data_IF_165696442606
#
_entry.id   IF_165696442606
#
_cell.length_a   1.000
_cell.length_b   1.000
_cell.length_c   1.000
_cell.angle_alpha   90.00
_cell.angle_beta   90.00
_cell.angle_gamma   90.00
#
_symmetry.space_group_name_H-M   'P 1'
#
loop_
_entity.id
_entity.type
_entity.pdbx_description
1 polymer ?
#
# COMPACT_ATOMS: atom_id res chain seq x y z
N UNK A 1 -21.32 -51.61 53.71
CA UNK A 1 -20.71 -51.38 52.41
C UNK A 1 -20.42 -50.05 51.87
N UNK A 2 -19.51 -49.23 52.34
CA UNK A 2 -19.01 -47.47 51.35
C UNK A 2 -18.63 -47.74 50.84
N UNK A 3 -18.77 -46.59 49.62
CA UNK A 3 -18.87 -46.65 48.43
C UNK A 3 -18.08 -45.32 48.53
N UNK A 4 -16.77 -45.56 48.51
CA UNK A 4 -16.23 -44.03 47.89
C UNK A 4 -16.33 -43.68 46.17
N UNK A 5 -16.33 -41.83 46.64
CA UNK A 5 -17.12 -41.64 44.71
C UNK A 5 -15.49 -40.66 44.80
N UNK A 6 -14.20 -41.36 43.60
CA UNK A 6 -13.71 -40.42 43.38
C UNK A 6 -14.16 -39.28 42.46
N UNK A 7 -14.03 -37.72 42.59
CA UNK A 7 -14.44 -37.06 41.07
C UNK A 7 -13.36 -37.26 40.33
N UNK A 8 -14.56 -37.30 38.95
CA UNK A 8 -13.84 -37.42 37.91
C UNK A 8 -13.20 -36.08 37.57
N UNK A 9 -11.75 -36.01 37.50
CA UNK A 9 -11.45 -34.91 36.66
C UNK A 9 -11.64 -34.93 35.14
N UNK A 10 -12.47 -33.86 34.55
CA UNK A 10 -12.68 -33.62 33.44
C UNK A 10 -11.63 -32.59 33.12
N UNK A 11 -10.18 -33.17 32.68
CA UNK A 11 -9.70 -32.37 31.35
C UNK A 11 -10.62 -31.96 30.08
N UNK A 12 -9.93 -31.17 29.06
CA UNK A 12 -10.74 -30.94 28.13
C UNK A 12 -12.04 -30.10 27.93
N UNK A 13 -11.47 -28.79 28.92
CA UNK A 13 -12.18 -27.48 28.02
C UNK A 13 -11.25 -26.19 27.12
N UNK A 14 -10.60 -26.80 26.20
CA UNK A 14 -9.58 -26.00 25.97
C UNK A 14 -9.13 -26.13 24.48
N UNK A 15 -9.37 -27.06 23.70
CA UNK A 15 -9.25 -27.03 22.52
C UNK A 15 -9.86 -26.15 21.15
N UNK A 16 -10.91 -25.80 21.30
CA UNK A 16 -11.74 -25.49 20.26
C UNK A 16 -11.70 -23.99 20.50
N UNK A 17 -11.60 -23.38 20.81
CA UNK A 17 -10.97 -22.28 21.38
C UNK A 17 -9.64 -21.14 20.49
N UNK A 18 -8.72 -21.99 21.11
CA UNK A 18 -7.72 -21.91 20.38
C UNK A 18 -7.51 -22.14 19.20
N UNK A 19 -7.83 -23.26 18.44
CA UNK A 19 -7.86 -23.49 17.17
C UNK A 19 -8.41 -22.60 16.57
N UNK A 20 -9.37 -21.99 16.72
CA UNK A 20 -10.56 -21.33 15.93
C UNK A 20 -9.87 -19.30 16.16
N UNK A 21 -9.07 -19.59 17.21
CA UNK A 21 -7.95 -18.15 16.75
C UNK A 21 -6.93 -17.91 15.85
N UNK A 22 -6.42 -19.03 15.97
CA UNK A 22 -5.08 -19.14 15.25
C UNK A 22 -5.40 -19.74 13.51
N UNK A 23 -6.71 -20.29 13.50
CA UNK A 23 -7.35 -20.22 12.01
C UNK A 23 -7.87 -18.67 11.28
N UNK A 24 -8.30 -17.79 12.07
CA UNK A 24 -8.62 -16.70 11.75
C UNK A 24 -7.56 -15.82 11.84
N UNK A 25 -6.46 -15.68 12.27
CA UNK A 25 -5.24 -15.19 12.29
C UNK A 25 -4.48 -15.44 11.03
N UNK A 26 -4.60 -16.79 10.87
CA UNK A 26 -4.13 -17.56 9.27
C UNK A 26 -4.81 -16.63 8.03
N UNK A 27 -6.20 -16.62 8.15
CA UNK A 27 -7.34 -16.15 7.10
C UNK A 27 -6.30 -14.71 7.18
N UNK A 28 -6.36 -13.90 8.09
CA UNK A 28 -5.99 -12.42 7.79
C UNK A 28 -4.71 -12.07 7.75
N UNK A 29 -3.92 -13.31 8.59
CA UNK A 29 -2.42 -13.04 6.69
C UNK A 29 -2.47 -13.29 5.92
N UNK A 30 -3.64 -14.25 5.42
CA UNK A 30 -3.73 -14.39 3.89
C UNK A 30 -4.16 -13.22 3.14
N UNK A 31 -5.15 -12.66 3.96
CA UNK A 31 -5.68 -11.53 3.35
C UNK A 31 -4.92 -10.22 3.11
N UNK A 32 -3.76 -10.15 4.23
CA UNK A 32 -3.15 -8.60 4.25
C UNK A 32 -2.40 -9.23 3.03
N UNK A 33 -1.44 -10.67 2.93
CA UNK A 33 -0.63 -10.59 2.00
C UNK A 33 -1.63 -10.31 0.24
N UNK A 34 -2.46 -10.25 0.07
CA UNK A 34 -3.16 -9.61 -1.01
C UNK A 34 -2.89 -8.39 -1.05
N UNK A 35 -2.73 -7.28 -0.08
CA UNK A 35 -2.60 -5.91 -0.34
C UNK A 35 -1.03 -5.38 -0.64
N UNK A 36 -0.78 -4.61 -1.28
CA UNK A 36 0.41 -3.76 -1.31
C UNK A 36 1.12 -4.10 0.09
N UNK A 37 2.32 -3.91 0.44
CA UNK A 37 3.46 -3.57 1.41
C UNK A 37 3.39 -2.61 2.29
N UNK A 38 3.07 -1.68 1.84
CA UNK A 38 2.73 0.18 2.36
C UNK A 38 1.55 -0.08 2.90
N UNK A 39 0.32 -0.68 2.26
CA UNK A 39 -0.95 -1.02 3.20
C UNK A 39 -1.12 -1.90 4.13
N UNK A 40 -0.25 -3.08 4.00
CA UNK A 40 -0.32 -3.95 5.18
C UNK A 40 0.08 -3.89 6.70
N UNK A 41 1.43 -2.51 6.46
CA UNK A 41 0.88 -2.06 7.56
C UNK A 41 0.32 -0.88 8.38
N UNK A 42 -0.65 -0.82 7.43
CA UNK A 42 -1.47 0.33 7.68
C UNK A 42 -2.86 -0.51 8.19
N UNK A 43 -2.61 -1.70 7.31
CA UNK A 43 -4.37 -2.36 7.71
C UNK A 43 -3.67 -3.79 8.81
N UNK A 44 -2.57 -3.88 9.54
CA UNK A 44 -2.52 -5.14 10.42
C UNK A 44 -3.51 -5.51 11.28
N UNK A 45 -4.04 -3.73 11.88
CA UNK A 45 -4.28 -3.88 13.65
C UNK A 45 -6.11 -4.09 12.89
N UNK A 46 -6.17 -3.85 11.68
CA UNK A 46 -7.71 -4.39 11.08
C UNK A 46 -8.64 -5.61 11.34
N UNK A 47 -9.87 -5.93 11.59
CA UNK A 47 -10.72 -6.52 11.55
C UNK A 47 -10.38 -7.82 10.03
N UNK A 48 -10.75 -8.64 9.68
CA UNK A 48 -10.98 -10.26 8.86
C UNK A 48 -11.62 -8.98 7.45
N UNK A 49 -12.92 -8.43 8.38
CA UNK A 49 -14.41 -7.71 7.61
C UNK A 49 -13.70 -6.42 6.80
N UNK A 50 -13.18 -6.06 7.46
CA UNK A 50 -12.69 -4.49 7.30
C UNK A 50 -11.09 -4.59 5.89
N UNK A 51 -10.63 -5.78 5.74
CA UNK A 51 -9.80 -6.22 4.60
C UNK A 51 -10.33 -6.89 3.27
N UNK A 52 -11.61 -7.29 4.05
CA UNK A 52 -11.85 -8.10 2.74
C UNK A 52 -12.81 -6.91 2.21
N UNK A 53 -13.24 -5.32 2.83
CA UNK A 53 -13.86 -4.59 1.79
C UNK A 53 -12.83 -3.83 1.31
N UNK A 54 -11.47 -3.68 1.51
CA UNK A 54 -10.76 -2.74 1.12
C UNK A 54 -10.28 -3.27 -0.18
N UNK A 55 -10.11 -4.60 -0.17
CA UNK A 55 -9.82 -5.61 -1.34
C UNK A 55 -10.80 -5.37 -2.60
N UNK A 56 -11.84 -5.58 -2.19
CA UNK A 56 -13.29 -5.63 -3.08
C UNK A 56 -13.31 -3.83 -3.71
N UNK A 57 -13.05 -2.98 -2.66
CA UNK A 57 -13.28 -1.66 -3.34
C UNK A 57 -12.09 -1.37 -4.19
N UNK A 58 -10.61 -2.12 -4.00
CA UNK A 58 -9.33 -2.00 -4.65
C UNK A 58 -9.88 -2.55 -6.28
N UNK A 59 -10.08 -3.35 -6.02
CA UNK A 59 -10.87 -4.63 -7.31
C UNK A 59 -12.03 -3.74 -8.22
N UNK A 60 -12.78 -3.23 -7.76
CA UNK A 60 -14.16 -2.44 -8.37
C UNK A 60 -13.23 -1.16 -9.06
N UNK A 61 -12.56 -0.63 -8.16
CA UNK A 61 -11.75 0.71 -8.61
C UNK A 61 -10.85 0.61 -9.46
N UNK A 62 -10.07 -0.77 -10.00
CA UNK A 62 -9.06 -1.33 -10.64
C UNK A 62 -7.93 -0.65 -10.39
N UNK A 63 -7.10 -0.35 -8.96
CA UNK A 63 -6.15 -0.05 -8.67
C UNK A 63 -5.14 -1.49 -8.17
N UNK A 64 -5.67 -2.19 -8.72
CA UNK A 64 -4.84 -3.71 -8.75
C UNK A 64 -3.84 -3.63 -10.14
N UNK A 65 -4.55 -2.25 -11.12
CA UNK A 65 -3.41 -1.94 -12.15
C UNK A 65 -1.78 -1.96 -12.23
N UNK A 66 -1.77 -1.14 -11.55
CA UNK A 66 -0.36 -0.60 -11.57
C UNK A 66 -0.32 0.11 -10.15
N UNK A 67 1.20 0.35 -10.05
CA UNK A 67 1.65 1.04 -8.83
C UNK A 67 3.03 2.00 -9.57
N UNK A 68 2.83 3.40 -8.81
CA UNK A 68 3.67 4.22 -9.27
C UNK A 68 4.27 5.02 -8.15
N UNK A 69 5.35 6.41 -8.44
CA UNK A 69 5.93 6.83 -7.54
C UNK A 69 5.51 8.63 -8.08
N UNK A 70 5.06 9.67 -6.99
CA UNK A 70 4.85 10.74 -7.30
C UNK A 70 5.96 11.27 -6.14
N UNK A 71 6.12 12.54 -6.99
CA UNK A 71 7.23 13.81 -5.36
C UNK A 71 6.15 14.74 -5.81
N UNK A 72 6.01 15.25 -4.72
CA UNK A 72 5.19 16.66 -4.49
C UNK A 72 5.91 17.32 -3.23
N UNK A 73 6.01 18.75 -3.12
CA UNK A 73 6.88 19.56 -2.48
C UNK A 73 4.87 20.09 -1.34
N UNK A 74 3.64 19.52 -1.68
CA UNK A 74 2.18 19.46 -1.42
C UNK A 74 2.27 17.98 -0.04
N UNK A 75 1.84 18.83 1.09
CA UNK A 75 1.67 17.33 2.40
C UNK A 75 0.52 16.98 1.81
N UNK A 76 0.17 16.03 1.29
CA UNK A 76 -1.19 15.30 1.20
C UNK A 76 -0.77 13.71 2.17
N UNK A 77 -2.36 13.27 2.15
CA UNK A 77 -2.17 12.59 3.28
C UNK A 77 -2.46 10.82 2.62
N UNK A 78 -2.04 10.13 2.87
CA UNK A 78 -2.23 8.57 2.47
C UNK A 78 -3.83 8.46 3.13
N UNK A 79 -4.28 7.73 1.56
CA UNK A 79 -6.20 7.82 1.39
C UNK A 79 -6.44 8.88 0.43
N UNK A 80 -5.66 10.24 0.50
CA UNK A 80 -6.28 11.02 -0.38
C UNK A 80 -6.05 10.48 -2.22
N UNK A 81 -6.70 11.40 -2.76
CA UNK A 81 -6.18 11.11 -4.25
C UNK A 81 -5.47 12.50 -5.00
N UNK A 82 -4.16 11.83 -5.71
CA UNK A 82 -3.69 13.01 -6.44
C UNK A 82 -4.39 13.10 -7.54
N UNK A 83 -5.12 14.34 -7.91
CA UNK A 83 -5.80 15.12 -9.26
C UNK A 83 -4.53 15.06 -10.00
N UNK A 84 -5.05 15.59 -11.76
CA UNK A 84 -4.55 16.10 -12.46
C UNK A 84 -4.12 17.58 -12.93
N UNK A 85 -2.82 18.10 -12.70
CA UNK A 85 -2.37 19.02 -12.49
C UNK A 85 -2.78 20.15 -13.90
N UNK A 86 -2.27 21.25 -13.80
CA UNK A 86 -2.61 22.39 -14.84
C UNK A 86 -3.05 21.96 -16.20
N UNK A 87 -1.67 21.20 -16.87
CA UNK A 87 -1.75 20.25 -18.13
C UNK A 87 -2.14 19.19 -17.88
N UNK A 88 -3.45 18.83 -16.91
CA UNK A 88 -4.04 17.96 -17.48
C UNK A 88 -3.65 16.53 -17.03
N UNK A 89 -2.60 16.23 -16.35
CA UNK A 89 -1.81 14.87 -16.14
C UNK A 89 -1.35 15.26 -14.72
N UNK A 90 -1.27 13.87 -14.29
CA UNK A 90 -0.13 13.77 -13.50
C UNK A 90 0.96 12.37 -13.83
N UNK A 91 2.03 13.05 -13.38
CA UNK A 91 3.72 12.18 -13.44
C UNK A 91 3.58 11.59 -12.28
N UNK A 92 3.65 10.56 -13.00
CA UNK A 92 4.92 9.38 -12.08
C UNK A 92 5.97 8.34 -12.49
N UNK A 93 6.81 8.02 -12.02
CA UNK A 93 7.41 6.65 -12.24
C UNK A 93 7.04 5.52 -12.05
N UNK A 94 7.47 4.35 -12.42
CA UNK A 94 7.34 2.86 -11.96
C UNK A 94 8.05 2.28 -11.38
N UNK A 95 9.17 3.59 -10.97
CA UNK A 95 10.70 3.14 -9.99
C UNK A 95 10.91 4.14 -9.71
N UNK A 96 11.34 4.27 -8.23
CA UNK A 96 11.92 5.32 -7.05
C UNK A 96 13.06 5.64 -7.30
N UNK A 97 13.80 4.49 -8.60
CA UNK A 97 15.43 5.06 -9.23
C UNK A 97 15.41 6.45 -10.27
N UNK A 98 14.31 6.23 -10.63
CA UNK A 98 14.40 7.61 -11.75
C UNK A 98 13.09 8.76 -11.51
N UNK A 99 13.19 9.42 -10.18
CA UNK A 99 11.88 10.20 -10.41
C UNK A 99 12.26 11.11 -10.75
N UNK A 100 10.83 12.06 -10.94
CA UNK A 100 11.10 12.77 -12.38
C UNK A 100 11.34 14.36 -11.84
N UNK A 101 11.21 15.23 -11.99
CA UNK A 101 11.09 16.77 -11.53
C UNK A 101 12.63 17.20 -11.23
N UNK A 102 12.40 18.06 -9.89
CA UNK A 102 13.40 19.04 -9.43
C UNK A 102 13.56 18.12 -7.79
N UNK A 103 14.33 18.48 -7.26
CA UNK A 103 13.80 17.21 -5.49
C UNK A 103 13.01 18.66 -4.81
N UNK A 104 11.54 17.09 -4.27
CA UNK A 104 10.73 17.69 -3.78
C UNK A 104 10.88 17.04 -2.47
N UNK A 105 9.79 17.77 -1.76
CA UNK A 105 9.75 17.18 -0.18
C UNK A 105 9.32 15.99 0.16
N UNK A 106 8.30 15.39 -0.81
CA UNK A 106 7.20 13.89 -0.33
C UNK A 106 7.66 13.33 -1.71
N UNK A 107 7.70 11.99 -1.02
CA UNK A 107 6.98 10.79 -1.76
C UNK A 107 6.34 10.08 -2.13
N UNK A 108 5.42 9.86 -3.13
CA UNK A 108 3.97 9.04 -2.86
C UNK A 108 4.07 8.00 -3.54
N UNK A 109 3.98 6.95 -2.94
CA UNK A 109 3.54 5.56 -3.73
C UNK A 109 1.67 5.55 -3.83
N UNK A 110 1.95 5.66 -5.23
CA UNK A 110 0.52 5.99 -6.06
C UNK A 110 -0.14 4.66 -6.77
N UNK A 111 -1.15 4.33 -6.47
CA UNK A 111 -1.98 3.36 -7.27
C UNK A 111 -3.22 3.70 -8.01
N UNK A 112 -3.44 3.34 -9.11
CA UNK A 112 -4.58 3.80 -10.87
C UNK A 112 -5.08 2.69 -11.28
N UNK A 113 -6.39 2.75 -12.20
CA UNK A 113 -6.86 1.92 -13.13
C UNK A 113 -5.81 2.28 -14.26
N UNK A 114 -5.55 0.92 -15.55
CA UNK A 114 -4.96 1.06 -16.38
C UNK A 114 -5.11 1.79 -17.55
N UNK A 115 -5.40 3.11 -17.75
CA UNK A 115 -5.56 4.28 -18.33
C UNK A 115 -4.61 4.89 -19.07
N UNK A 116 -3.15 4.75 -18.58
CA UNK A 116 -2.38 5.14 -18.87
C UNK A 116 -1.25 5.35 -20.04
N UNK A 117 -0.77 6.31 -20.12
CA UNK A 117 0.54 6.08 -21.26
C UNK A 117 2.04 6.27 -20.41
N UNK A 118 3.03 5.64 -21.27
CA UNK A 118 3.99 5.22 -20.99
C UNK A 118 4.76 6.93 -21.98
N UNK A 119 5.18 7.73 -21.01
CA UNK A 119 5.70 9.07 -21.82
C UNK A 119 7.04 8.92 -22.60
N UNK A 120 8.11 8.20 -21.44
CA UNK A 120 9.54 7.95 -21.54
C UNK A 120 9.62 6.46 -21.24
N UNK A 121 9.70 5.46 -22.34
CA UNK A 121 10.25 4.17 -21.89
C UNK A 121 11.64 3.76 -21.09
N UNK A 122 12.89 5.05 -21.43
CA UNK A 122 13.93 4.41 -20.82
C UNK A 122 14.08 4.83 -19.25
N UNK A 123 13.22 6.21 -19.06
CA UNK A 123 12.79 6.34 -17.69
C UNK A 123 11.76 5.88 -16.66
N UNK A 124 11.35 5.14 -17.36
CA UNK A 124 9.94 4.43 -16.84
C UNK A 124 8.80 5.31 -16.31
N UNK A 125 9.05 6.68 -17.04
CA UNK A 125 7.95 7.87 -16.89
C UNK A 125 6.36 7.92 -17.53
N UNK A 126 5.60 7.94 -16.57
CA UNK A 126 4.19 7.67 -16.85
C UNK A 126 3.57 8.94 -16.90
N UNK A 127 2.44 8.82 -17.20
CA UNK A 127 1.45 9.88 -17.04
C UNK A 127 -0.24 9.60 -16.60
N UNK A 128 -1.30 10.14 -16.08
CA UNK A 128 -2.53 9.17 -15.78
C UNK A 128 -3.02 10.84 -16.20
N UNK A 129 -4.25 10.67 -17.05
CA UNK A 129 -5.03 11.23 -16.52
C UNK A 129 -5.99 11.21 -16.09
N UNK A 130 -6.62 10.16 -15.06
CA UNK A 130 -7.04 10.16 -13.88
C UNK A 130 -6.90 9.92 -12.80
N UNK A 131 -7.43 10.64 -11.60
CA UNK A 131 -7.15 10.04 -10.40
C UNK A 131 -6.14 9.34 -9.89
N UNK A 132 -5.52 9.48 -9.13
CA UNK A 132 -4.58 8.51 -8.32
C UNK A 132 -4.77 8.16 -7.04
N UNK A 133 -4.91 6.85 -6.26
CA UNK A 133 -4.81 7.10 -4.89
C UNK A 133 -3.63 7.07 -4.74
N UNK A 134 -3.28 7.59 -3.42
CA UNK A 134 -2.19 7.48 -2.39
C UNK A 134 -2.39 6.42 -1.49
N UNK A 135 -0.99 5.48 -1.30
CA UNK A 135 -1.14 4.46 -0.33
C UNK A 135 0.00 4.27 0.45
N UNK A 136 1.22 5.26 -0.19
CA UNK A 136 1.72 5.42 1.08
C UNK A 136 2.70 7.11 1.17
N UNK A 137 3.59 7.41 1.91
CA UNK A 137 3.31 8.90 2.00
C UNK A 137 5.33 8.69 2.62
N UNK A 138 6.68 9.16 2.30
CA UNK A 138 7.50 9.34 2.73
C UNK A 138 8.15 10.56 2.72
N UNK A 139 9.08 11.31 4.23
CA UNK A 139 9.16 12.17 4.07
C UNK A 139 10.58 12.52 3.51
N UNK A 140 10.97 13.15 2.32
CA UNK A 140 12.16 13.23 1.53
C UNK A 140 12.89 14.49 2.70
N UNK A 141 13.81 13.84 3.28
CA UNK A 141 15.01 14.09 4.11
C UNK A 141 16.21 14.42 3.21
N UNK A 142 17.36 14.87 3.78
CA UNK A 142 18.79 14.74 3.33
C UNK A 142 19.41 13.36 2.87
N UNK A 143 19.21 12.64 3.97
CA UNK A 143 19.39 10.94 4.22
C UNK A 143 18.25 10.21 3.42
N UNK A 144 17.24 10.39 3.39
CA UNK A 144 16.02 9.41 2.90
C UNK A 144 16.21 9.13 1.24
N UNK A 145 16.50 9.16 0.60
CA UNK A 145 16.77 9.58 -0.91
C UNK A 145 17.53 8.16 -0.93
N UNK A 146 18.94 8.35 -0.46
CA UNK A 146 19.72 6.88 -0.34
C UNK A 146 19.18 5.72 0.21
N UNK A 147 18.61 6.07 1.38
CA UNK A 147 17.80 5.00 2.36
C UNK A 147 17.04 4.16 1.53
N UNK A 148 16.39 4.64 0.48
CA UNK A 148 15.40 4.10 -0.07
C UNK A 148 15.53 3.78 -1.59
N UNK A 149 16.99 4.25 -1.72
CA UNK A 149 17.52 3.97 -2.87
C UNK A 149 16.63 4.98 -4.50
N UNK A 150 15.84 5.71 -4.11
CA UNK A 150 15.62 6.36 -4.64
C UNK A 150 16.64 7.67 -5.14
N UNK A 151 16.16 8.01 -6.48
CA UNK A 151 17.11 9.42 -7.15
C UNK A 151 16.72 9.75 -7.97
N UNK A 152 16.88 11.30 -8.58
CA UNK A 152 15.96 12.25 -9.23
C UNK A 152 16.80 11.57 -10.83
N UNK A 153 16.11 11.46 -11.74
CA UNK A 153 16.87 11.84 -13.09
C UNK A 153 17.51 13.47 -13.24
N UNK A 154 18.22 13.63 -13.87
CA UNK A 154 19.45 14.32 -14.52
C UNK A 154 18.86 15.11 -15.72
N UNK A 155 17.73 15.41 -16.06
CA UNK A 155 16.98 16.21 -16.90
C UNK A 155 17.23 17.36 -16.78
N UNK A 156 18.07 18.00 -17.88
CA UNK A 156 18.27 19.03 -18.43
C UNK A 156 16.96 19.86 -19.31
N UNK A 157 15.71 20.37 -17.90
CA UNK A 157 14.70 20.99 -18.33
C UNK A 157 15.13 22.56 -18.83
N UNK A 158 15.38 22.39 -20.42
CA UNK A 158 15.62 23.38 -21.48
C UNK A 158 14.46 24.86 -20.67
N UNK A 159 15.21 25.51 -19.63
CA UNK A 159 13.88 26.43 -19.07
C UNK A 159 13.10 27.84 -20.17
#
# INVERSE_FOLDING_TARGET
>A
MVRESMPHHNPETEPESAVRSEVLESVKQTLLKQLPSELQEHWKDASIKQISEVLDARKEEGYEAFRGYHTSDIDLNVGDFLRPGSDGTIHYTASPDTLYGKKAKYLYTVEGSNTDQVNDEALGWHQSHAPLKIIAKIDLTQDTPETIGASFADVEYSG
#
